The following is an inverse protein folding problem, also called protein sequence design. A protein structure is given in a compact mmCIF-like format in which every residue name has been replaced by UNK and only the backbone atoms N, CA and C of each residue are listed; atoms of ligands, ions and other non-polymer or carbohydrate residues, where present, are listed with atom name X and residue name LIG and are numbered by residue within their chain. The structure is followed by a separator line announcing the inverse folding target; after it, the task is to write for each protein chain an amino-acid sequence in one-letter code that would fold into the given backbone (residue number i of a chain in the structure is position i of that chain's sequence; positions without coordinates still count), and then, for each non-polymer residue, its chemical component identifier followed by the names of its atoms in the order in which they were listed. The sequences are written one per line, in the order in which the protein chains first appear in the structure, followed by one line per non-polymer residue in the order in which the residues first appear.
data_IF_776307996719
#
_entry.id   IF_776307996719
#
_cell.length_a   1.000
_cell.length_b   1.000
_cell.length_c   1.000
_cell.angle_alpha   90.00
_cell.angle_beta   90.00
_cell.angle_gamma   90.00
#
_symmetry.space_group_name_H-M   'P 1'
#
loop_
_entity.id
_entity.type
_entity.pdbx_description
1 polymer ?
#
# COMPACT_ATOMS: atom_id res chain seq x y z
N UNK A 1 3.39 -8.25 9.33
CA UNK A 1 3.34 -7.01 8.43
C UNK A 1 1.67 -7.48 7.68
N UNK A 2 0.82 -6.56 7.66
CA UNK A 2 -0.52 -7.08 7.16
C UNK A 2 -0.11 -7.09 5.50
N UNK A 3 -1.44 -7.60 4.94
CA UNK A 3 -1.04 -7.42 3.40
C UNK A 3 -2.31 -6.41 3.10
N UNK A 4 -1.75 -5.58 2.08
CA UNK A 4 -2.41 -4.43 1.45
C UNK A 4 -4.12 -5.22 1.18
N UNK A 5 -4.36 -6.09 0.81
CA UNK A 5 -5.66 -6.68 0.21
C UNK A 5 -6.78 -6.67 1.65
N UNK A 6 -5.99 -6.78 2.79
CA UNK A 6 -7.18 -6.68 4.10
C UNK A 6 -7.42 -5.64 4.56
N UNK A 7 -7.02 -4.34 3.71
CA UNK A 7 -7.19 -3.19 4.32
C UNK A 7 -8.55 -2.88 4.49
N UNK A 8 -9.81 -2.55 5.33
CA UNK A 8 -11.11 -1.60 4.85
C UNK A 8 -10.79 -0.53 4.36
N UNK A 9 -11.17 -0.66 3.19
CA UNK A 9 -10.67 -0.12 2.03
C UNK A 9 -12.39 1.16 1.74
N UNK A 10 -13.33 0.83 2.78
CA UNK A 10 -14.59 1.53 2.68
C UNK A 10 -14.16 2.76 3.94
N UNK A 11 -13.17 2.54 4.81
CA UNK A 11 -13.14 4.02 5.65
C UNK A 11 -12.60 5.09 4.63
N UNK A 12 -12.23 5.97 5.54
CA UNK A 12 -11.12 7.26 5.17
C UNK A 12 -9.94 6.56 5.51
N UNK A 13 -9.36 6.40 4.20
CA UNK A 13 -7.60 5.77 3.91
C UNK A 13 -6.83 6.62 3.31
N UNK A 14 -5.74 6.90 3.78
CA UNK A 14 -4.44 7.33 3.06
C UNK A 14 -3.27 6.34 2.80
N UNK A 15 -2.40 6.63 1.58
CA UNK A 15 -1.59 5.81 1.54
C UNK A 15 -0.75 6.41 1.58
N UNK A 16 0.58 6.12 2.30
CA UNK A 16 1.72 6.95 2.84
C UNK A 16 2.48 6.01 1.85
N UNK A 17 3.77 6.62 1.49
CA UNK A 17 4.49 5.64 0.61
C UNK A 17 5.96 6.51 0.49
N UNK A 18 6.86 5.49 0.36
CA UNK A 18 8.40 6.19 0.74
C UNK A 18 9.40 6.64 -0.66
N UNK A 19 10.23 6.61 -0.50
CA UNK A 19 11.04 6.61 -2.01
C UNK A 19 11.04 5.40 -2.33
N UNK A 20 11.16 5.43 -3.69
CA UNK A 20 11.87 4.19 -4.13
C UNK A 20 13.37 3.46 -3.82
N UNK A 21 13.94 4.78 -3.42
CA UNK A 21 15.66 4.07 -3.26
C UNK A 21 15.54 3.39 -1.76
N UNK A 22 14.81 4.53 -1.18
CA UNK A 22 15.35 4.21 0.49
C UNK A 22 13.59 3.88 1.36
N UNK A 23 12.54 4.10 0.57
CA UNK A 23 11.25 3.50 1.43
C UNK A 23 10.74 4.70 2.23
N UNK A 24 9.87 4.19 2.84
CA UNK A 24 9.69 4.79 4.63
C UNK A 24 10.97 5.45 5.28
N UNK A 25 10.72 6.40 5.58
CA UNK A 25 12.11 6.88 6.62
C UNK A 25 11.45 5.97 8.23
N UNK A 26 12.45 5.72 8.83
CA UNK A 26 11.99 4.30 9.99
C UNK A 26 10.99 4.95 11.06
N UNK A 27 11.33 6.71 11.17
CA UNK A 27 10.58 7.64 12.39
C UNK A 27 9.29 7.58 11.71
N UNK A 28 9.19 7.54 10.66
CA UNK A 28 7.37 7.99 10.03
C UNK A 28 6.96 6.51 10.08
N UNK A 29 7.52 5.51 9.52
CA UNK A 29 7.24 3.76 9.96
C UNK A 29 7.38 3.39 11.31
N UNK A 30 7.74 3.95 12.83
CA UNK A 30 7.51 3.60 13.58
C UNK A 30 6.07 4.74 14.18
N UNK A 31 5.89 5.63 13.60
CA UNK A 31 4.41 5.85 13.79
C UNK A 31 3.79 5.27 13.79
N UNK A 32 3.26 4.52 12.60
CA UNK A 32 2.14 3.99 12.27
C UNK A 32 1.98 2.28 13.40
N UNK A 33 0.93 2.61 14.00
CA UNK A 33 0.64 1.10 14.28
C UNK A 33 0.89 0.09 13.60
N UNK A 34 1.44 -1.75 14.07
CA UNK A 34 1.77 -2.52 13.07
C UNK A 34 0.78 -2.88 12.18
N UNK A 35 -0.70 -2.32 12.49
CA UNK A 35 -2.19 -3.08 11.70
C UNK A 35 -2.20 -1.69 10.45
N UNK A 36 -1.65 -0.87 10.24
CA UNK A 36 -1.52 0.15 9.27
C UNK A 36 -0.40 -0.27 8.55
N UNK A 37 0.34 -0.87 9.06
CA UNK A 37 1.93 -1.25 8.25
C UNK A 37 1.29 -2.58 6.96
N UNK A 38 1.18 -2.41 6.03
CA UNK A 38 1.50 -3.27 4.79
C UNK A 38 2.00 -3.57 3.91
N UNK A 39 2.02 -4.56 3.17
CA UNK A 39 2.94 -5.50 2.05
C UNK A 39 1.87 -5.50 1.03
N UNK A 40 2.24 -5.55 -0.27
CA UNK A 40 1.97 -5.99 -1.52
C UNK A 40 3.17 -7.51 -1.20
N UNK A 41 1.97 -8.49 -1.83
CA UNK A 41 2.74 -9.98 -1.93
C UNK A 41 4.17 -10.32 -2.85
N UNK A 42 5.15 -10.47 -2.14
CA UNK A 42 6.22 -10.90 -3.17
C UNK A 42 6.67 -11.94 -3.03
N UNK A 43 7.39 -12.61 -4.26
CA UNK A 43 8.34 -13.88 -3.91
C UNK A 43 9.44 -13.37 -3.10
N UNK A 44 10.14 -14.13 -2.44
CA UNK A 44 11.64 -14.15 -1.87
C UNK A 44 12.51 -14.12 -3.15
N UNK A 45 13.33 -12.87 -2.56
CA UNK A 45 15.01 -13.03 -2.96
C UNK A 45 14.49 -11.86 -4.24
N UNK A 46 13.35 -11.63 -5.04
CA UNK A 46 12.94 -10.71 -5.99
C UNK A 46 13.50 -9.14 -5.48
N UNK A 47 13.59 -8.19 -6.10
CA UNK A 47 13.76 -6.42 -5.95
C UNK A 47 12.21 -6.29 -5.62
N UNK A 48 12.03 -5.55 -5.01
CA UNK A 48 10.93 -4.33 -4.58
C UNK A 48 10.10 -4.08 -6.40
N UNK A 49 9.06 -3.73 -6.32
CA UNK A 49 8.51 -3.33 -7.18
C UNK A 49 8.52 -2.31 -6.94
N UNK A 50 8.62 -1.36 -8.11
CA UNK A 50 8.74 0.31 -8.42
C UNK A 50 7.67 0.42 -7.88
N UNK A 51 8.06 2.16 -7.72
CA UNK A 51 6.94 2.47 -6.77
C UNK A 51 6.01 2.66 -7.37
N UNK A 52 5.72 3.32 -8.62
CA UNK A 52 4.54 3.86 -9.06
C UNK A 52 3.52 2.45 -9.54
N UNK A 53 4.25 1.31 -10.08
CA UNK A 53 3.39 0.20 -10.12
C UNK A 53 2.87 -0.48 -8.57
N UNK A 54 3.60 -0.17 -7.22
CA UNK A 54 3.25 -0.47 -6.01
C UNK A 54 2.34 0.84 -5.32
N UNK A 55 2.30 2.13 -5.80
CA UNK A 55 0.97 2.60 -5.73
C UNK A 55 -0.43 2.22 -6.22
N UNK A 56 -0.31 2.00 -8.09
CA UNK A 56 -1.17 1.94 -8.51
C UNK A 56 -1.44 0.41 -8.45
N UNK A 57 -1.25 -0.70 -7.47
CA UNK A 57 -1.43 -1.94 -6.97
C UNK A 57 -2.62 -1.35 -6.01
N UNK A 58 -2.55 -0.75 -5.28
CA UNK A 58 -2.50 0.02 -3.64
C UNK A 58 -3.89 0.87 -3.84
N UNK A 59 -3.69 1.15 -5.05
CA UNK A 59 -5.11 2.44 -5.38
C UNK A 59 -6.46 1.74 -6.10
N UNK A 60 -5.78 0.83 -6.90
CA UNK A 60 -6.89 -0.13 -7.74
C UNK A 60 -7.39 -1.06 -6.77
N UNK A 61 -7.06 -1.45 -5.56
CA UNK A 61 -7.14 -2.48 -4.75
C UNK A 61 -8.25 -1.65 -3.63
N UNK A 62 -8.11 -0.24 -3.36
CA UNK A 62 -9.15 0.52 -2.95
C UNK A 62 -10.15 0.80 -3.68
N UNK A 63 -10.04 1.69 -5.58
CA UNK A 63 -10.83 1.62 -6.18
C UNK A 63 -11.71 0.28 -6.50
N UNK A 64 -11.09 -1.01 -6.53
CA UNK A 64 -12.17 -2.28 -6.61
C UNK A 64 -13.30 -2.74 -5.41
N UNK A 65 -12.68 -2.43 -3.99
CA UNK A 65 -13.54 -2.24 -3.11
C UNK A 65 -14.63 -1.41 -3.10
N UNK A 66 -14.40 -0.34 -3.47
CA UNK A 66 -15.30 1.10 -3.78
C UNK A 66 -16.39 0.28 -4.79
N UNK A 67 -15.96 -0.39 -5.54
CA UNK A 67 -17.04 -0.87 -6.64
C UNK A 67 -16.50 0.26 -8.16
N UNK A 68 -15.44 1.13 -8.10
CA UNK A 68 -14.68 1.25 -9.70
C UNK A 68 -15.49 3.26 -9.64
N UNK A 69 -15.44 3.89 -8.11
CA UNK A 69 -16.47 4.58 -8.42
C UNK A 69 -15.95 5.85 -9.31
N UNK A 70 -16.91 6.42 -10.00
CA UNK A 70 -16.58 7.25 -11.54
C UNK A 70 -15.25 6.80 -12.38
N UNK A 71 -14.73 5.48 -12.34
CA UNK A 71 -13.74 4.85 -13.68
C UNK A 71 -14.86 3.82 -14.45
N UNK A 72 -14.73 3.78 -15.55
CA UNK A 72 -15.88 3.42 -16.53
C UNK A 72 -15.18 1.37 -16.87
#
# INVERSE_FOLDING_TARGET
VRRYDQVDYRRVVGLVVGSESSGLPPAVLAEAPPERRVRIPMRPGIRSLNLATSVGIAAYEAARRLGFPGLA
#
